data_IF_661613078795
#
_entry.id   IF_661613078795
#
_cell.length_a   1.000
_cell.length_b   1.000
_cell.length_c   1.000
_cell.angle_alpha   90.00
_cell.angle_beta   90.00
_cell.angle_gamma   90.00
#
_symmetry.space_group_name_H-M   'P 1'
#
loop_
_entity.id
_entity.type
_entity.pdbx_description
1 polymer ?
#
# COMPACT_ATOMS: atom_id res chain seq x y z
N UNK A 1 16.42 7.24 2.88
CA UNK A 1 17.92 6.72 3.61
C UNK A 1 16.80 6.27 5.01
N UNK A 2 15.58 6.86 5.15
CA UNK A 2 15.28 6.53 6.55
C UNK A 2 14.38 5.01 6.29
N UNK A 3 13.79 4.33 5.16
CA UNK A 3 13.29 3.09 4.92
C UNK A 3 14.30 1.87 5.11
N UNK A 4 15.87 2.47 4.49
CA UNK A 4 17.52 1.46 4.59
C UNK A 4 17.21 1.31 6.30
N UNK A 5 16.71 1.93 7.01
CA UNK A 5 16.82 1.87 8.63
C UNK A 5 15.87 1.46 9.12
N UNK A 6 14.51 1.13 8.65
CA UNK A 6 13.62 1.20 9.14
C UNK A 6 12.61 1.87 10.26
N UNK A 7 13.40 3.57 9.65
CA UNK A 7 12.66 4.41 10.36
C UNK A 7 10.72 4.82 9.76
N UNK A 8 10.61 5.20 10.44
CA UNK A 8 9.10 5.54 10.37
C UNK A 8 9.43 7.12 8.93
N UNK A 9 8.76 7.32 8.17
CA UNK A 9 8.59 8.38 7.42
C UNK A 9 8.38 9.68 8.01
N UNK A 10 7.42 9.84 9.31
CA UNK A 10 7.30 10.99 10.51
C UNK A 10 7.94 11.14 11.80
N UNK A 11 9.34 10.68 11.12
CA UNK A 11 10.24 10.47 12.48
C UNK A 11 10.23 12.20 12.89
N UNK A 12 10.75 12.48 14.11
CA UNK A 12 11.76 13.93 14.38
C UNK A 12 12.61 14.51 13.57
N UNK A 13 12.41 15.84 12.96
CA UNK A 13 13.57 15.74 12.38
C UNK A 13 14.67 16.31 13.27
N UNK A 14 14.98 16.35 14.45
CA UNK A 14 15.91 15.82 14.85
C UNK A 14 16.76 14.92 15.21
N UNK A 15 16.06 14.08 14.49
CA UNK A 15 17.02 12.57 14.40
C UNK A 15 17.54 12.39 12.88
N UNK A 16 17.45 13.41 12.03
CA UNK A 16 18.38 14.01 10.53
C UNK A 16 19.57 14.08 10.83
N UNK A 17 20.02 14.81 12.06
CA UNK A 17 21.30 15.44 12.58
C UNK A 17 22.01 14.04 12.92
N UNK A 18 21.54 12.96 13.60
CA UNK A 18 22.02 12.05 14.39
C UNK A 18 23.60 11.20 13.27
N UNK A 19 24.29 11.02 14.01
CA UNK A 19 25.21 10.01 13.39
C UNK A 19 24.84 8.77 13.32
N UNK A 20 25.00 8.47 12.29
CA UNK A 20 25.07 6.76 11.98
C UNK A 20 25.86 5.82 12.30
N UNK A 21 25.54 4.77 12.86
CA UNK A 21 26.52 3.76 13.73
C UNK A 21 27.30 3.13 12.16
N UNK A 22 28.34 2.26 12.62
CA UNK A 22 28.88 2.09 11.19
C UNK A 22 28.38 0.87 10.55
N UNK A 23 27.32 0.19 11.33
CA UNK A 23 26.44 -0.89 10.74
C UNK A 23 25.08 -0.25 9.57
N UNK A 24 24.65 0.72 10.37
CA UNK A 24 23.59 2.02 9.58
C UNK A 24 24.26 1.49 8.58
N UNK A 25 25.60 2.82 8.22
CA UNK A 25 26.68 3.64 6.86
C UNK A 25 26.96 2.03 5.93
N UNK A 26 27.35 1.07 6.68
CA UNK A 26 27.25 -0.13 5.81
C UNK A 26 25.44 -0.79 4.78
N UNK A 27 24.84 -0.98 5.64
CA UNK A 27 23.88 -1.22 5.21
C UNK A 27 22.99 -0.14 3.60
N UNK A 28 23.68 1.14 4.17
CA UNK A 28 23.08 1.87 3.28
C UNK A 28 24.01 2.03 1.75
N UNK A 29 25.21 1.79 2.00
CA UNK A 29 26.24 1.92 1.34
C UNK A 29 25.90 0.62 -0.23
N UNK A 30 25.63 -0.88 0.97
CA UNK A 30 25.32 -1.89 0.10
C UNK A 30 23.82 -1.70 -0.50
N UNK A 31 22.44 -1.20 -0.19
CA UNK A 31 21.83 -1.38 -1.05
C UNK A 31 21.88 0.12 -2.32
N UNK A 32 22.92 1.19 -1.51
CA UNK A 32 22.96 1.87 -3.26
C UNK A 32 23.84 0.85 -3.95
N UNK A 33 25.07 0.08 -4.07
CA UNK A 33 25.79 -0.40 -4.62
C UNK A 33 24.28 -1.62 -5.24
N UNK A 34 23.93 -2.05 -4.56
CA UNK A 34 22.80 -3.10 -5.33
C UNK A 34 21.56 -2.35 -6.01
N UNK A 35 21.18 -1.09 -5.62
CA UNK A 35 20.28 -0.14 -6.87
C UNK A 35 21.70 0.12 -8.29
N UNK A 36 22.26 0.41 -7.98
CA UNK A 36 23.67 0.88 -9.12
C UNK A 36 24.08 -0.01 -10.19
N UNK A 37 24.15 -1.60 -9.62
CA UNK A 37 24.80 -2.21 -10.06
C UNK A 37 23.13 -3.35 -11.06
N UNK A 38 21.85 -3.66 -10.06
CA UNK A 38 21.09 -4.33 -10.56
C UNK A 38 19.92 -3.59 -11.37
N UNK A 39 19.87 -2.19 -10.97
CA UNK A 39 19.18 -0.99 -11.48
C UNK A 39 17.69 -0.88 -10.93
N UNK A 40 17.55 -1.89 -10.25
CA UNK A 40 16.69 -2.86 -9.65
C UNK A 40 15.73 -1.37 -9.07
N UNK A 41 14.27 -1.03 -8.99
CA UNK A 41 13.59 0.07 -8.15
C UNK A 41 13.96 0.33 -6.95
N UNK A 42 13.97 1.31 -6.14
CA UNK A 42 14.52 1.21 -4.54
C UNK A 42 12.88 0.46 -3.51
N UNK A 43 11.78 0.32 -4.01
CA UNK A 43 10.56 -0.08 -3.61
C UNK A 43 11.20 -1.42 -3.24
N UNK A 44 11.53 -1.84 -4.17
CA UNK A 44 11.60 -3.61 -4.65
C UNK A 44 12.79 -3.96 -3.34
N UNK A 45 13.83 -2.85 -3.25
CA UNK A 45 14.94 -3.47 -2.46
C UNK A 45 14.68 -3.25 -1.19
N UNK A 46 14.04 -1.91 -0.41
CA UNK A 46 13.28 -2.01 0.79
C UNK A 46 11.90 -2.76 0.83
N UNK A 47 11.44 -3.51 -0.26
CA UNK A 47 10.12 -4.42 0.14
C UNK A 47 8.99 -3.54 0.45
N UNK A 48 8.60 -2.25 0.25
CA UNK A 48 7.71 -1.52 0.60
C UNK A 48 7.52 0.08 -0.08
N UNK A 49 6.48 0.14 -0.36
CA UNK A 49 5.68 1.79 -1.08
C UNK A 49 5.08 1.67 -0.20
N UNK A 50 4.96 4.02 -0.63
CA UNK A 50 4.01 4.42 0.06
C UNK A 50 2.66 4.97 -0.71
N UNK A 51 1.79 4.63 -0.70
CA UNK A 51 1.01 5.19 -1.21
C UNK A 51 -0.82 5.64 -0.77
N UNK A 52 -1.46 7.08 -0.65
CA UNK A 52 -2.72 7.39 -0.21
C UNK A 52 -1.44 7.31 1.35
N UNK A 53 -0.83 8.09 2.05
CA UNK A 53 -0.64 7.82 2.97
C UNK A 53 -0.03 6.33 3.89
N UNK A 54 -0.26 5.24 3.18
CA UNK A 54 -0.35 4.09 3.81
C UNK A 54 1.21 3.63 2.99
N UNK A 55 1.63 2.30 4.13
CA UNK A 55 2.71 1.85 3.62
C UNK A 55 2.19 0.27 3.18
N UNK A 56 2.20 -0.20 2.12
CA UNK A 56 2.23 -1.79 1.19
C UNK A 56 3.55 -2.03 0.62
N UNK A 57 3.52 -3.15 1.21
CA UNK A 57 4.82 -4.12 0.69
C UNK A 57 4.77 -4.35 -0.78
N UNK A 58 5.82 -4.24 -1.19
CA UNK A 58 5.95 -4.21 -2.71
C UNK A 58 7.16 -5.64 -2.96
N UNK A 59 6.88 -6.20 -4.21
CA UNK A 59 7.91 -6.68 -4.53
C UNK A 59 7.80 -6.81 -6.54
N UNK A 60 8.63 -8.18 -6.68
CA UNK A 60 8.54 -7.92 -8.70
C UNK A 60 7.27 -8.39 -9.38
N UNK A 61 6.49 -9.02 -8.52
CA UNK A 61 5.11 -9.44 -8.88
C UNK A 61 4.38 -8.09 -8.91
N UNK A 62 4.34 -7.21 -8.38
CA UNK A 62 3.54 -6.38 -8.30
C UNK A 62 3.74 -5.09 -8.97
N UNK A 63 3.04 -3.83 -9.55
CA UNK A 63 3.66 -2.94 -9.63
C UNK A 63 3.62 -1.78 -8.37
N UNK A 64 4.63 -1.08 -8.52
CA UNK A 64 5.19 -0.19 -7.67
C UNK A 64 3.90 0.89 -8.03
N UNK A 65 2.89 1.62 -6.95
CA UNK A 65 1.86 2.18 -6.79
C UNK A 65 2.43 3.68 -7.01
N UNK A 66 2.26 4.05 -8.51
CA UNK A 66 2.82 5.66 -8.47
C UNK A 66 1.31 6.27 -8.83
N UNK A 67 0.28 6.18 -8.54
CA UNK A 67 -0.75 6.61 -9.63
C UNK A 67 -1.44 7.71 -8.44
N UNK A 68 -1.65 8.64 -9.49
CA UNK A 68 -2.51 10.35 -8.59
C UNK A 68 -3.93 9.92 -8.55
N UNK A 69 -4.43 8.60 -8.89
CA UNK A 69 -4.94 8.54 -7.88
C UNK A 69 -5.59 8.44 -6.24
N UNK A 70 -4.49 7.94 -5.63
CA UNK A 70 -4.15 8.33 -4.03
C UNK A 70 -4.97 10.07 -3.66
N UNK A 71 -4.55 10.64 -4.17
CA UNK A 71 -5.19 12.33 -4.24
C UNK A 71 -6.64 12.06 -4.19
N UNK A 72 -6.81 11.40 -5.35
CA UNK A 72 -8.56 11.27 -5.74
C UNK A 72 -9.14 10.38 -4.46
N UNK A 73 -8.50 9.46 -4.04
CA UNK A 73 -9.14 8.97 -2.75
C UNK A 73 -9.13 9.35 -1.45
N UNK A 74 -8.21 10.32 -1.12
CA UNK A 74 -8.24 10.49 -0.31
C UNK A 74 -9.06 12.40 -0.23
N UNK A 75 -9.29 12.75 -1.13
CA UNK A 75 -10.13 13.53 -1.71
C UNK A 75 -11.76 12.85 -1.37
N UNK A 76 -11.72 11.34 -1.24
CA UNK A 76 -13.35 10.72 -1.76
C UNK A 76 -13.74 10.80 -2.90
N UNK A 77 -13.27 10.99 -3.75
CA UNK A 77 -13.51 11.48 -5.17
C UNK A 77 -14.00 12.45 -5.33
N UNK A 78 -14.53 13.44 -4.83
CA UNK A 78 -15.13 14.67 -4.45
C UNK A 78 -15.40 15.32 -5.98
N UNK A 79 -14.50 15.20 -6.83
CA UNK A 79 -14.30 15.92 -7.83
C UNK A 79 -15.56 14.76 -9.85
N UNK A 80 -15.85 13.64 -8.53
CA UNK A 80 -16.59 12.94 -9.58
C UNK A 80 -17.88 12.77 -8.74
N UNK A 81 -17.87 12.61 -7.70
CA UNK A 81 -19.46 12.58 -6.42
C UNK A 81 -18.81 14.05 -5.10
N UNK A 82 -19.69 14.63 -5.68
CA UNK A 82 -19.78 16.15 -4.62
C UNK A 82 -20.39 15.97 -3.77
N UNK A 83 -21.22 15.20 -3.57
CA UNK A 83 -22.20 15.56 -2.39
C UNK A 83 -21.82 14.25 -1.31
N UNK A 84 -21.60 12.82 -1.57
CA UNK A 84 -21.41 11.72 -0.69
C UNK A 84 -20.51 10.92 -1.82
N UNK A 85 -19.37 10.34 -1.12
CA UNK A 85 -18.55 9.04 -1.66
C UNK A 85 -19.34 8.34 -1.74
N UNK A 86 -18.60 7.60 -3.47
CA UNK A 86 -19.08 5.78 -3.60
C UNK A 86 -19.20 5.23 -2.53
N UNK A 87 -20.81 4.44 -3.27
CA UNK A 87 -21.12 3.17 -2.33
C UNK A 87 -20.64 2.39 -2.43
N UNK A 88 -20.07 2.06 -4.00
CA UNK A 88 -19.49 1.11 -4.42
C UNK A 88 -18.13 1.11 -5.54
N UNK A 89 -16.71 0.77 -4.77
CA UNK A 89 -15.97 0.90 -5.87
C UNK A 89 -15.60 -1.14 -6.01
N UNK A 90 -14.62 -0.83 -7.44
CA UNK A 90 -14.15 -2.04 -8.55
C UNK A 90 -13.28 -1.94 -8.85
N UNK A 91 -11.98 -2.59 -7.42
CA UNK A 91 -10.58 -2.19 -8.52
C UNK A 91 -10.13 -3.14 -9.04
N UNK A 92 -9.85 -3.03 -10.63
CA UNK A 92 -9.90 -4.15 -11.89
C UNK A 92 -8.58 -4.19 -12.06
N UNK A 93 -7.64 -4.85 -11.98
CA UNK A 93 -6.35 -5.43 -12.50
C UNK A 93 -5.64 -5.22 -11.15
N UNK A 94 -6.37 -5.53 -9.91
CA UNK A 94 -5.68 -4.83 -8.33
C UNK A 94 -4.44 -5.18 -8.02
N UNK A 95 -3.59 -5.79 -8.86
CA UNK A 95 -2.12 -6.53 -8.37
C UNK A 95 -1.97 -6.73 -6.63
N UNK A 96 -1.27 -5.43 -6.50
CA UNK A 96 -0.99 -5.37 -5.43
C UNK A 96 -2.33 -5.18 -4.05
N UNK A 97 -3.37 -5.14 -4.58
CA UNK A 97 -4.52 -4.10 -3.87
C UNK A 97 -4.17 -3.32 -3.37
N UNK A 98 -3.33 -2.19 -4.07
CA UNK A 98 -3.52 -0.88 -3.41
C UNK A 98 -4.00 0.31 -3.58
N UNK A 99 -4.81 -0.14 -4.28
CA UNK A 99 -5.97 1.26 -5.05
C UNK A 99 -7.49 0.57 -4.28
N UNK A 100 -7.65 -0.63 -3.99
CA UNK A 100 -8.88 -1.30 -3.78
C UNK A 100 -8.78 -1.09 -1.34
N UNK A 101 -7.84 -1.06 -1.41
CA UNK A 101 -7.67 -1.39 -0.24
C UNK A 101 -7.31 0.16 0.69
N UNK A 102 -6.88 0.93 0.04
CA UNK A 102 -6.22 2.70 0.26
C UNK A 102 -7.91 3.41 0.29
N UNK A 103 -9.31 2.83 -1.26
CA UNK A 103 -10.40 3.16 -1.16
C UNK A 103 -10.80 3.01 0.02
N UNK A 104 -10.82 1.42 0.42
CA UNK A 104 -11.52 1.16 1.96
C UNK A 104 -11.43 1.47 2.94
N UNK A 105 -10.11 1.82 3.67
CA UNK A 105 -9.49 2.71 4.42
C UNK A 105 -10.27 3.69 4.60
N UNK A 106 -9.94 5.05 3.51
CA UNK A 106 -10.33 6.45 3.51
C UNK A 106 -11.73 6.56 3.14
N UNK A 107 -12.68 5.35 2.35
CA UNK A 107 -13.74 5.49 2.48
C UNK A 107 -14.65 4.41 3.44
N UNK A 108 -14.92 4.20 4.25
CA UNK A 108 -15.30 2.91 5.52
C UNK A 108 -16.42 2.46 5.39
N UNK A 109 -17.19 3.54 4.27
CA UNK A 109 -18.97 3.68 3.54
C UNK A 109 -19.17 2.93 2.47
N UNK A 110 -17.67 2.55 1.90
CA UNK A 110 -18.14 1.79 0.79
C UNK A 110 -17.79 0.74 1.12
N UNK A 111 -18.58 -0.27 -0.11
CA UNK A 111 -17.81 -1.63 -0.29
C UNK A 111 -16.78 -1.54 -1.55
N UNK A 112 -15.80 -2.76 -1.15
CA UNK A 112 -14.72 -2.15 -2.50
C UNK A 112 -14.48 -3.90 -3.02
N UNK A 113 -14.66 -4.23 -4.05
CA UNK A 113 -14.71 -5.11 -5.04
C UNK A 113 -13.07 -5.35 -5.62
N UNK A 114 -12.39 -6.34 -5.47
CA UNK A 114 -10.97 -6.18 -5.52
C UNK A 114 -10.69 -7.42 -7.05
N UNK A 115 -10.67 -7.05 -7.86
CA UNK A 115 -10.04 -8.32 -9.15
C UNK A 115 -8.89 -8.27 -10.07
N UNK A 116 -8.43 -9.42 -10.07
CA UNK A 116 -7.13 -9.64 -10.81
C UNK A 116 -7.21 -11.17 -11.70
N UNK A 117 -6.30 -10.86 -12.69
CA UNK A 117 -6.44 -11.99 -13.69
C UNK A 117 -5.04 -12.95 -13.01
N UNK A 118 -3.96 -12.38 -12.59
CA UNK A 118 -3.23 -12.96 -12.08
C UNK A 118 -3.29 -14.26 -10.99
N UNK A 119 -3.25 -15.59 -10.89
CA UNK A 119 -3.28 -16.47 -9.87
C UNK A 119 -2.70 -16.63 -8.50
N UNK A 120 -1.31 -15.74 -9.00
CA UNK A 120 -0.65 -15.15 -7.43
C UNK A 120 -0.90 -13.80 -7.07
N UNK A 121 -2.22 -13.58 -6.26
CA UNK A 121 -2.93 -12.37 -5.74
C UNK A 121 -1.59 -12.04 -4.44
N UNK A 122 -0.96 -11.04 -4.47
CA UNK A 122 -0.83 -10.05 -3.49
C UNK A 122 -1.35 -10.19 -2.16
N UNK A 123 -0.94 -10.98 -0.61
CA UNK A 123 -1.62 -11.19 -0.02
C UNK A 123 -1.39 -9.87 1.21
N UNK A 124 -2.09 -9.42 1.42
CA UNK A 124 -1.47 -8.44 2.54
C UNK A 124 -1.60 -8.80 4.40
N UNK A 125 0.06 -8.51 4.70
CA UNK A 125 0.51 -9.45 6.11
C UNK A 125 -0.63 -9.02 6.81
N UNK A 126 -1.23 -9.43 7.76
CA UNK A 126 -2.56 -9.50 8.56
C UNK A 126 -2.26 -8.89 9.62
N UNK A 127 -1.43 -7.54 10.01
CA UNK A 127 -1.43 -6.70 11.12
C UNK A 127 -2.29 -5.40 10.95
N UNK A 128 -3.08 -5.32 9.79
CA UNK A 128 -4.53 -4.46 10.40
C UNK A 128 -5.74 -5.73 10.67
N UNK A 129 -6.70 -5.03 11.64
CA UNK A 129 -7.52 -5.78 12.16
C UNK A 129 -8.76 -5.80 11.63
N UNK A 130 -8.76 -5.82 9.89
CA UNK A 130 -10.02 -5.51 9.41
C UNK A 130 -10.42 -6.87 8.56
N UNK A 131 -11.41 -7.52 8.62
CA UNK A 131 -11.86 -8.74 7.98
C UNK A 131 -11.81 -8.71 6.74
N UNK A 132 -10.71 -9.05 6.15
CA UNK A 132 -10.73 -9.22 4.64
C UNK A 132 -11.46 -10.52 3.99
N UNK A 133 -12.35 -10.44 3.81
CA UNK A 133 -13.45 -12.04 3.24
C UNK A 133 -12.72 -12.13 1.96
N UNK A 134 -12.29 -13.49 1.49
CA UNK A 134 -12.34 -14.03 0.21
C UNK A 134 -13.63 -14.50 -0.45
N UNK A 135 -14.08 -14.03 -1.42
CA UNK A 135 -15.66 -14.66 -1.99
C UNK A 135 -14.96 -14.97 -3.05
N UNK A 136 -14.94 -17.02 -3.28
CA UNK A 136 -14.40 -17.38 -4.20
C UNK A 136 -16.01 -17.62 -4.58
N UNK A 137 -16.18 -17.43 -6.13
CA UNK A 137 -17.30 -17.57 -6.50
C UNK A 137 -17.38 -17.71 -7.97
N UNK A 138 -16.32 -16.89 -9.06
CA UNK A 138 -16.76 -16.40 -10.37
C UNK A 138 -15.62 -16.67 -10.80
N UNK A 139 -15.53 -18.15 -11.43
CA UNK A 139 -14.09 -18.38 -12.64
C UNK A 139 -12.57 -18.14 -12.39
N UNK A 140 -11.27 -18.04 -13.04
CA UNK A 140 -10.40 -17.81 -12.87
C UNK A 140 -10.02 -16.08 -12.13
N UNK A 141 -11.23 -15.70 -12.08
CA UNK A 141 -11.08 -13.83 -11.17
C UNK A 141 -11.31 -14.01 -9.75
N UNK A 142 -10.24 -13.69 -8.75
CA UNK A 142 -10.41 -13.63 -7.65
C UNK A 142 -11.09 -13.07 -7.05
N UNK A 143 -12.09 -12.51 -6.49
CA UNK A 143 -13.23 -11.32 -6.12
C UNK A 143 -12.62 -11.57 -4.53
N UNK A 144 -12.25 -10.47 -3.85
CA UNK A 144 -11.94 -10.20 -2.56
C UNK A 144 -12.86 -8.99 -2.43
N UNK A 145 -13.49 -8.91 -1.25
CA UNK A 145 -14.75 -7.74 -0.28
C UNK A 145 -13.95 -7.62 0.82
N UNK A 146 -13.71 -6.31 0.89
CA UNK A 146 -13.38 -5.01 1.49
C UNK A 146 -15.02 -4.51 2.36
N UNK A 147 -15.31 -5.25 3.80
CA UNK A 147 -16.84 -5.31 3.97
C UNK A 147 -15.99 -4.86 5.59
N UNK A 148 -16.19 -4.12 6.11
CA UNK A 148 -16.53 -3.41 7.42
C UNK A 148 -15.78 -1.71 7.73
N UNK A 149 -16.34 -0.97 8.52
CA UNK A 149 -15.91 -0.12 9.03
C UNK A 149 -15.04 -0.24 10.41
N UNK A 150 -13.93 0.90 10.17
CA UNK A 150 -12.85 1.03 11.02
C UNK A 150 -13.41 1.43 12.39
N UNK A 151 -14.36 1.24 13.18
CA UNK A 151 -15.26 1.34 14.38
C UNK A 151 -14.52 1.04 15.62
N UNK A 152 -12.80 0.25 15.77
CA UNK A 152 -12.75 -0.13 17.24
C UNK A 152 -10.83 -0.40 17.06
N UNK A 153 -10.50 0.72 16.45
CA UNK A 153 -8.80 0.85 17.30
C UNK A 153 -8.74 1.96 17.21
N UNK A 154 -9.26 2.66 17.91
CA UNK A 154 -8.87 3.79 18.89
C UNK A 154 -9.67 4.09 20.00
N UNK A 155 -8.61 2.84 20.71
CA UNK A 155 -8.61 3.04 22.32
C UNK A 155 -7.39 2.42 23.17
#
# INVERSE_FOLDING_TARGET
>A
MLGSLHLPWNIDPAVLDARLLPMERQRIVELVRERINTRRPLPYLLGEAFFAGLPFHVDERVLIPRSPIAELIESGFQAWFPDEPPARVLDLCTGSGCIGIATALHLPTCDVDLADISRKPWRWPSRTSSVMTWVTGFGPCSRMCLTGSPASAMT
#
